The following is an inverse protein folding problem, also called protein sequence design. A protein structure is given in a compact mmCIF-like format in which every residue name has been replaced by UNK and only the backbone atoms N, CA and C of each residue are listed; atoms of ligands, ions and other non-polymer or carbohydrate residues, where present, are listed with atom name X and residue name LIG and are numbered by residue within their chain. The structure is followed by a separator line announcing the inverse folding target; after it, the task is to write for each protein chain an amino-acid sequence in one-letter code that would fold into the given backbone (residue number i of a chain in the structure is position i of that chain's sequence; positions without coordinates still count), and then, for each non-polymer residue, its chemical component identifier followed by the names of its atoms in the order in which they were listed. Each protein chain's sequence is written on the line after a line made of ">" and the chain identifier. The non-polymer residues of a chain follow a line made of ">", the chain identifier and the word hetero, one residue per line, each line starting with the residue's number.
data_IF_147174297741
#
_entry.id   IF_147174297741
#
_cell.length_a   1.000
_cell.length_b   1.000
_cell.length_c   1.000
_cell.angle_alpha   90.00
_cell.angle_beta   90.00
_cell.angle_gamma   90.00
#
_symmetry.space_group_name_H-M   'P 1'
#
loop_
_entity.id
_entity.type
_entity.pdbx_description
1 polymer ?
#
# COMPACT_ATOMS: atom_id res chain seq x y z
N UNK A 1 11.61 7.60 -37.44
CA UNK A 1 11.95 7.89 -36.11
C UNK A 1 10.71 8.36 -35.23
N UNK A 2 10.22 6.86 -34.50
CA UNK A 2 8.99 6.93 -33.88
C UNK A 2 9.49 7.82 -32.29
N UNK A 3 8.68 9.46 -32.37
CA UNK A 3 8.46 10.13 -31.10
C UNK A 3 7.62 9.53 -30.19
N UNK A 4 8.20 8.90 -29.26
CA UNK A 4 7.53 8.59 -27.63
C UNK A 4 6.97 8.93 -27.61
N UNK A 5 5.45 9.22 -27.71
CA UNK A 5 4.22 9.51 -27.11
C UNK A 5 3.82 9.58 -25.90
N UNK A 6 4.67 8.76 -25.06
CA UNK A 6 4.31 8.80 -23.76
C UNK A 6 5.22 9.35 -23.09
N UNK A 7 6.14 10.36 -23.74
CA UNK A 7 6.80 11.29 -22.86
C UNK A 7 6.43 12.79 -23.16
N UNK A 8 5.92 13.38 -21.76
CA UNK A 8 5.62 14.87 -21.67
C UNK A 8 6.13 15.81 -23.06
N UNK A 9 5.81 16.67 -23.55
CA UNK A 9 6.47 17.34 -24.50
C UNK A 9 5.93 19.05 -24.18
N UNK A 10 7.74 19.81 -23.51
CA UNK A 10 7.31 20.77 -23.45
C UNK A 10 6.87 22.20 -24.32
N UNK A 11 5.66 22.62 -24.33
CA UNK A 11 5.22 23.56 -25.20
C UNK A 11 5.31 24.71 -24.45
N UNK A 12 6.26 25.77 -25.18
CA UNK A 12 6.17 27.52 -24.35
C UNK A 12 4.88 27.78 -24.63
N UNK A 13 4.04 27.79 -23.47
CA UNK A 13 2.85 28.43 -23.36
C UNK A 13 2.88 29.76 -23.30
N UNK A 14 2.28 30.41 -24.16
CA UNK A 14 2.75 32.13 -24.27
C UNK A 14 1.37 32.68 -23.67
N UNK A 15 0.13 32.03 -23.34
CA UNK A 15 -0.73 32.79 -22.95
C UNK A 15 -1.92 32.47 -21.53
N UNK A 16 -2.45 33.59 -20.80
CA UNK A 16 -2.48 33.00 -19.08
C UNK A 16 -3.64 31.83 -18.93
N UNK A 17 -2.61 31.45 -17.91
CA UNK A 17 -3.36 30.21 -17.47
C UNK A 17 -4.13 30.36 -15.90
N UNK A 18 -5.44 29.65 -16.09
CA UNK A 18 -5.89 29.21 -14.49
C UNK A 18 -5.51 28.75 -13.84
N UNK A 19 -4.95 28.34 -12.51
CA UNK A 19 -4.67 27.52 -11.81
C UNK A 19 -5.85 27.49 -10.97
N UNK A 20 -6.45 26.74 -11.11
CA UNK A 20 -7.24 26.16 -9.54
C UNK A 20 -6.63 24.90 -8.64
N UNK A 21 -5.91 24.98 -7.49
CA UNK A 21 -4.92 23.98 -7.60
C UNK A 21 -5.85 23.04 -6.73
N UNK A 22 -5.44 21.31 -6.63
CA UNK A 22 -5.96 20.64 -5.35
C UNK A 22 -4.90 20.37 -4.71
N UNK A 23 -4.03 20.48 -3.69
CA UNK A 23 -3.01 19.83 -3.07
C UNK A 23 -3.79 18.48 -1.80
N UNK A 24 -3.37 17.06 -2.66
CA UNK A 24 -3.74 16.39 -1.89
C UNK A 24 -2.13 15.20 -1.25
N UNK A 25 -2.03 15.93 0.23
CA UNK A 25 -0.95 14.83 1.04
C UNK A 25 -1.11 13.85 1.16
N UNK A 26 -0.49 12.66 1.00
CA UNK A 26 -0.59 10.95 0.94
C UNK A 26 0.52 10.77 1.40
N UNK A 27 0.35 9.75 2.62
CA UNK A 27 1.03 9.06 3.49
C UNK A 27 1.12 7.16 2.61
N UNK A 28 1.65 6.50 2.68
CA UNK A 28 1.82 4.99 3.05
C UNK A 28 2.50 4.16 4.31
N UNK A 29 3.13 5.31 5.03
CA UNK A 29 3.85 4.80 6.32
C UNK A 29 2.81 4.17 7.16
N UNK A 30 3.14 2.96 7.80
CA UNK A 30 2.68 2.09 8.56
C UNK A 30 3.03 3.14 9.85
N UNK A 31 2.09 3.85 10.46
CA UNK A 31 2.55 4.18 11.71
C UNK A 31 2.00 3.66 13.11
N UNK A 32 3.13 3.08 13.13
CA UNK A 32 2.74 1.96 15.04
C UNK A 32 1.68 0.43 14.67
N UNK A 33 2.34 -0.46 14.51
CA UNK A 33 0.92 -1.71 14.52
C UNK A 33 -0.04 -1.76 15.12
N UNK A 34 0.21 -0.79 16.61
CA UNK A 34 -0.81 -1.11 17.46
C UNK A 34 -1.62 -0.18 17.59
N UNK A 35 -1.66 0.91 16.29
CA UNK A 35 -2.58 1.98 16.15
C UNK A 35 -3.06 1.55 15.15
N UNK A 36 -3.24 1.04 13.84
CA UNK A 36 -4.42 0.29 13.58
C UNK A 36 -4.17 1.23 11.84
N UNK A 37 -3.30 2.47 12.12
CA UNK A 37 -3.18 2.52 10.49
C UNK A 37 -1.76 2.23 9.51
N UNK A 38 -2.47 0.96 8.94
CA UNK A 38 -1.61 0.13 7.36
C UNK A 38 -2.85 1.60 6.36
N UNK A 39 -3.35 2.59 7.03
CA UNK A 39 -4.25 3.06 5.93
C UNK A 39 -3.29 4.50 5.17
N UNK A 40 -3.52 4.31 3.85
CA UNK A 40 -3.26 5.35 3.12
C UNK A 40 -3.98 6.65 3.49
N UNK A 41 -3.19 7.79 3.90
CA UNK A 41 -3.94 8.81 4.75
C UNK A 41 -3.63 9.84 3.27
N UNK A 42 -5.28 10.25 3.23
CA UNK A 42 -5.32 11.72 1.59
C UNK A 42 -5.91 12.43 2.54
N UNK A 43 -4.91 13.83 2.51
CA UNK A 43 -5.38 15.21 3.37
C UNK A 43 -5.71 16.02 2.42
N UNK A 44 -6.81 16.59 1.82
CA UNK A 44 -6.84 17.79 1.22
C UNK A 44 -6.59 18.57 2.41
N UNK A 45 -5.60 20.05 1.18
CA UNK A 45 -5.49 20.76 1.92
C UNK A 45 -6.94 21.99 2.39
N UNK A 46 -6.14 22.81 3.28
CA UNK A 46 -7.12 23.25 4.39
C UNK A 46 -7.20 24.89 4.39
N UNK A 47 -7.94 25.56 4.47
CA UNK A 47 -8.03 27.19 4.31
C UNK A 47 -7.42 27.53 5.83
N UNK A 48 -6.26 27.99 6.51
CA UNK A 48 -6.22 27.99 7.60
C UNK A 48 -5.52 29.61 7.85
N UNK A 49 -7.04 30.67 8.03
CA UNK A 49 -6.10 32.28 7.63
C UNK A 49 -5.46 32.32 8.73
N UNK A 50 -5.49 31.94 10.07
CA UNK A 50 -4.90 32.84 11.38
C UNK A 50 -3.14 32.09 11.02
N UNK A 51 -2.71 31.17 10.20
CA UNK A 51 -1.62 30.62 10.23
C UNK A 51 -0.53 31.58 9.02
N UNK A 52 -1.49 32.35 7.65
CA UNK A 52 -0.82 32.40 6.35
C UNK A 52 0.21 34.36 7.06
N UNK A 53 -0.24 34.84 8.59
CA UNK A 53 0.20 35.60 8.93
C UNK A 53 1.45 35.19 9.83
N UNK A 54 1.80 34.16 9.99
CA UNK A 54 2.64 33.79 10.60
C UNK A 54 3.90 32.95 9.69
N UNK A 55 2.96 32.84 8.79
CA UNK A 55 3.96 31.60 7.00
C UNK A 55 4.84 32.57 7.00
N UNK A 56 4.10 33.97 6.49
CA UNK A 56 4.52 35.03 5.44
C UNK A 56 5.75 35.56 6.51
N UNK A 57 5.59 36.53 7.74
CA UNK A 57 6.72 36.56 8.67
C UNK A 57 8.12 35.52 8.36
N UNK A 58 7.54 33.76 8.46
CA UNK A 58 8.94 32.98 8.82
C UNK A 58 9.69 32.99 7.13
N UNK A 59 8.97 32.79 6.37
CA UNK A 59 8.96 32.76 4.89
C UNK A 59 9.54 34.44 3.76
N UNK A 60 9.20 35.05 4.99
CA UNK A 60 9.46 36.50 4.37
C UNK A 60 9.29 37.13 3.15
N UNK A 61 7.91 36.77 3.14
CA UNK A 61 7.01 36.18 2.07
C UNK A 61 5.71 37.73 1.97
N UNK A 62 5.70 38.80 1.44
CA UNK A 62 4.26 39.83 2.01
C UNK A 62 3.43 38.73 2.09
N UNK A 63 2.33 39.23 2.83
CA UNK A 63 1.34 38.95 3.52
C UNK A 63 -0.05 38.95 2.01
N UNK A 64 0.30 40.30 0.87
CA UNK A 64 -0.78 40.13 -0.10
C UNK A 64 -0.17 39.29 -1.10
N UNK A 65 1.03 39.06 -1.15
CA UNK A 65 1.64 37.95 -2.05
C UNK A 65 1.71 36.62 -1.80
N UNK A 66 1.13 35.88 -0.80
CA UNK A 66 0.98 34.60 -0.14
C UNK A 66 -0.75 34.56 -0.54
N UNK A 67 -0.25 33.41 -1.51
CA UNK A 67 -1.56 33.25 -1.65
C UNK A 67 -2.65 31.82 -1.30
N UNK A 68 -3.49 31.67 -0.65
CA UNK A 68 -3.89 29.85 -0.61
C UNK A 68 -4.42 29.58 -1.68
N UNK A 69 -4.89 28.29 -1.39
CA UNK A 69 -5.80 27.54 -2.82
C UNK A 69 -7.21 28.31 -3.55
N UNK A 70 -7.17 29.02 -2.57
CA UNK A 70 -9.01 29.66 -3.52
C UNK A 70 -8.32 30.80 -3.99
N UNK A 71 -7.57 31.87 -3.17
CA UNK A 71 -7.21 33.12 -3.84
C UNK A 71 -6.19 33.44 -4.51
N UNK A 72 -5.56 32.28 -5.25
CA UNK A 72 -4.59 31.89 -6.04
C UNK A 72 -5.92 31.43 -7.31
N UNK A 73 -6.46 31.08 -7.24
CA UNK A 73 -7.73 30.85 -8.28
C UNK A 73 -8.37 32.29 -8.68
N UNK A 74 -8.11 32.97 -8.10
CA UNK A 74 -9.18 34.19 -8.26
C UNK A 74 -8.64 34.83 -9.50
N UNK A 75 -7.55 34.73 -10.20
CA UNK A 75 -6.68 35.92 -11.41
C UNK A 75 -6.28 34.57 -12.37
N UNK A 76 -6.22 35.20 -13.94
CA UNK A 76 -5.72 34.46 -14.59
C UNK A 76 -3.63 34.60 -14.31
N UNK A 77 -3.08 33.65 -14.20
CA UNK A 77 -1.99 33.95 -13.92
C UNK A 77 -1.26 34.33 -15.66
N UNK A 78 -0.80 35.54 -15.81
CA UNK A 78 -0.02 35.93 -16.68
C UNK A 78 1.23 35.18 -17.45
N UNK A 79 1.57 34.94 -18.93
CA UNK A 79 2.72 34.36 -18.97
C UNK A 79 4.35 35.73 -18.49
N UNK A 80 5.25 34.37 -17.70
CA UNK A 80 6.05 35.06 -16.94
C UNK A 80 6.03 36.01 -15.74
N UNK A 81 4.83 35.32 -15.25
CA UNK A 81 4.28 35.70 -13.90
C UNK A 81 4.52 34.96 -12.89
N UNK A 82 5.38 34.86 -11.77
CA UNK A 82 5.59 33.98 -10.83
C UNK A 82 4.65 34.85 -9.19
N UNK A 83 3.99 33.54 -9.27
CA UNK A 83 2.91 33.68 -7.61
C UNK A 83 3.10 32.92 -6.37
N UNK A 84 3.19 33.20 -5.52
CA UNK A 84 3.68 32.45 -4.30
C UNK A 84 2.44 32.21 -3.55
N UNK A 85 2.44 30.32 -3.51
CA UNK A 85 1.01 29.91 -2.90
C UNK A 85 1.27 29.23 -1.53
N UNK A 86 0.50 28.91 -0.82
CA UNK A 86 0.67 28.28 0.40
C UNK A 86 -0.60 27.22 0.40
N UNK A 87 0.23 25.86 0.49
CA UNK A 87 -1.12 24.67 1.25
C UNK A 87 -0.20 24.44 2.47
N UNK A 88 -2.17 24.21 3.13
CA UNK A 88 -1.82 23.89 4.77
C UNK A 88 -2.68 22.83 4.98
N UNK A 89 -2.15 21.52 6.10
CA UNK A 89 -2.70 20.40 6.42
C UNK A 89 -2.34 20.50 7.57
N UNK A 90 -3.51 19.88 8.29
CA UNK A 90 -4.06 19.64 9.76
C UNK A 90 -4.05 18.18 10.25
N UNK A 91 -3.93 17.95 11.30
CA UNK A 91 -4.03 16.69 11.95
C UNK A 91 -3.19 15.65 11.61
N UNK A 92 -1.84 15.59 10.96
CA UNK A 92 -0.76 14.87 10.59
C UNK A 92 -0.27 14.69 11.67
N UNK A 93 0.17 13.25 11.63
CA UNK A 93 1.31 12.57 12.42
C UNK A 93 2.54 12.89 12.39
N UNK A 94 2.98 13.54 13.26
CA UNK A 94 4.17 14.45 13.55
C UNK A 94 5.70 12.78 13.13
N UNK A 95 5.10 11.49 13.07
CA UNK A 95 5.76 10.71 13.22
C UNK A 95 6.02 10.15 11.87
N UNK A 96 5.11 10.91 10.94
CA UNK A 96 5.21 10.57 8.94
C UNK A 96 6.57 11.07 8.95
N UNK A 97 7.46 10.34 8.07
CA UNK A 97 9.07 10.60 7.87
C UNK A 97 8.82 10.73 6.09
N UNK A 98 7.82 10.30 5.28
CA UNK A 98 7.90 10.42 3.93
C UNK A 98 6.06 10.15 3.71
N UNK A 99 6.08 11.30 2.67
CA UNK A 99 4.89 11.61 2.29
C UNK A 99 5.10 11.76 0.78
N UNK A 100 3.59 12.22 0.00
CA UNK A 100 3.89 12.38 -1.67
C UNK A 100 2.74 13.91 -1.45
N UNK A 101 2.87 15.17 -2.12
CA UNK A 101 2.38 16.13 -2.72
C UNK A 101 2.00 16.06 -3.80
N UNK A 102 0.25 15.51 -4.05
CA UNK A 102 -0.02 15.14 -5.38
C UNK A 102 -1.11 16.88 -5.76
N UNK A 103 -0.85 17.57 -6.97
CA UNK A 103 -0.74 18.77 -7.15
C UNK A 103 -1.80 18.91 -8.45
N UNK A 104 -2.91 19.33 -8.12
CA UNK A 104 -4.15 18.71 -9.78
C UNK A 104 -4.26 20.46 -9.78
N UNK A 105 -5.19 20.84 -10.60
CA UNK A 105 -5.42 22.01 -11.29
C UNK A 105 -4.96 22.66 -12.29
N UNK A 106 -4.08 22.41 -12.65
CA UNK A 106 -3.78 22.84 -14.42
C UNK A 106 -4.80 22.75 -15.11
N UNK A 107 -5.55 23.62 -15.53
CA UNK A 107 -7.13 23.33 -16.50
C UNK A 107 -6.17 23.07 -17.71
N UNK A 108 -5.28 22.98 -18.54
CA UNK A 108 -5.01 22.17 -19.54
C UNK A 108 -4.20 21.09 -19.64
N UNK A 109 -4.22 20.45 -18.47
CA UNK A 109 -4.11 18.67 -17.84
C UNK A 109 -5.07 17.72 -17.95
N UNK A 110 -6.44 18.41 -17.65
CA UNK A 110 -7.86 17.40 -18.01
C UNK A 110 -7.95 17.01 -19.14
N UNK A 111 -7.87 15.29 -19.31
CA UNK A 111 -7.68 14.85 -19.78
C UNK A 111 -9.50 13.41 -19.87
N UNK A 112 -10.58 14.49 -20.80
CA UNK A 112 -11.56 13.57 -20.49
C UNK A 112 -11.56 11.85 -21.71
N UNK A 113 -11.65 11.09 -20.71
CA UNK A 113 -12.32 9.75 -21.52
C UNK A 113 -13.54 9.72 -20.75
N UNK A 114 -14.66 9.87 -22.33
CA UNK A 114 -15.79 8.93 -22.26
C UNK A 114 -15.92 7.21 -22.20
N UNK A 115 -15.97 6.72 -21.71
CA UNK A 115 -16.22 5.15 -21.42
C UNK A 115 -17.27 4.74 -22.62
N UNK A 116 -16.48 4.44 -24.02
CA UNK A 116 -17.14 4.23 -25.03
C UNK A 116 -18.16 3.00 -24.69
N UNK A 117 -18.45 2.61 -23.57
CA UNK A 117 -19.05 1.13 -23.37
C UNK A 117 -20.41 0.66 -22.99
N UNK A 118 -20.87 2.03 -22.38
CA UNK A 118 -22.86 1.79 -22.54
C UNK A 118 -23.42 2.12 -23.83
N UNK A 119 -24.03 0.99 -24.61
CA UNK A 119 -24.91 1.23 -25.24
C UNK A 119 -26.52 2.18 -24.84
N UNK A 120 -26.60 2.81 -25.58
CA UNK A 120 -27.97 3.57 -25.59
C UNK A 120 -29.25 3.07 -24.61
N UNK A 121 -29.11 3.68 -23.48
CA UNK A 121 -30.50 3.86 -22.46
C UNK A 121 -30.74 5.01 -22.44
N UNK A 122 -31.25 6.22 -23.80
CA UNK A 122 -31.55 7.68 -23.54
C UNK A 122 -32.36 8.44 -21.95
N UNK A 123 -32.86 7.31 -21.33
CA UNK A 123 -33.27 7.35 -19.89
C UNK A 123 -32.68 7.84 -18.48
N UNK A 124 -31.32 7.41 -18.59
CA UNK A 124 -30.73 7.69 -17.14
C UNK A 124 -29.19 8.39 -17.34
N UNK A 125 -29.54 9.78 -16.21
CA UNK A 125 -28.10 10.35 -15.90
C UNK A 125 -27.05 9.19 -16.33
N UNK A 126 -25.82 9.57 -16.93
CA UNK A 126 -24.93 8.88 -16.53
C UNK A 126 -23.84 8.64 -15.31
N UNK A 127 -24.16 7.65 -14.69
CA UNK A 127 -24.13 7.39 -12.82
C UNK A 127 -22.60 7.28 -12.61
N UNK A 128 -21.44 7.40 -13.50
CA UNK A 128 -20.27 7.49 -12.85
C UNK A 128 -19.45 8.00 -14.38
N UNK A 129 -18.57 9.32 -14.64
CA UNK A 129 -18.10 9.84 -15.26
C UNK A 129 -16.50 9.27 -14.76
N UNK A 130 -15.86 8.74 -14.97
CA UNK A 130 -14.08 8.71 -14.71
C UNK A 130 -13.53 8.85 -15.17
N UNK A 131 -12.86 10.14 -14.03
CA UNK A 131 -12.21 11.30 -14.94
C UNK A 131 -10.40 11.09 -14.46
N UNK A 132 -9.55 10.75 -15.59
CA UNK A 132 -8.34 10.87 -15.35
C UNK A 132 -7.49 12.40 -15.20
N UNK A 133 -7.15 12.99 -13.74
CA UNK A 133 -6.86 14.14 -14.12
C UNK A 133 -4.98 13.57 -13.81
N UNK A 134 -4.45 14.72 -14.80
CA UNK A 134 -3.12 14.68 -14.84
C UNK A 134 -2.74 15.61 -13.83
N UNK A 135 -2.05 15.32 -12.48
CA UNK A 135 -1.12 16.06 -11.86
C UNK A 135 0.18 15.88 -11.09
N UNK A 136 1.07 16.87 -10.75
CA UNK A 136 2.06 17.17 -10.11
C UNK A 136 2.60 16.25 -8.91
N UNK A 137 3.10 15.37 -9.50
CA UNK A 137 3.82 14.34 -7.55
C UNK A 137 4.74 15.14 -7.35
N UNK A 138 4.76 15.18 -6.22
CA UNK A 138 6.30 15.24 -5.12
C UNK A 138 6.40 14.62 -4.04
N UNK A 139 7.81 14.16 -4.07
CA UNK A 139 7.56 13.10 -2.93
C UNK A 139 8.90 14.14 -1.90
N UNK A 140 8.29 13.62 -0.68
CA UNK A 140 9.18 14.56 0.51
C UNK A 140 9.74 13.31 1.53
N UNK A 141 10.74 13.86 1.78
CA UNK A 141 11.22 13.42 3.12
C UNK A 141 11.66 14.05 4.49
N UNK A 142 11.19 13.85 5.39
CA UNK A 142 11.97 14.22 6.75
C UNK A 142 12.54 12.92 8.00
N UNK A 143 13.81 12.96 8.34
CA UNK A 143 14.05 12.28 9.07
C UNK A 143 13.51 12.39 10.87
N UNK A 144 12.36 11.48 11.01
CA UNK A 144 11.78 11.87 12.16
C UNK A 144 12.87 11.64 13.64
N UNK A 145 13.37 12.98 13.75
CA UNK A 145 14.22 13.33 15.33
C UNK A 145 12.85 14.00 16.22
N UNK A 146 12.01 12.91 16.63
CA UNK A 146 10.70 13.73 17.28
C UNK A 146 11.23 14.25 18.62
N UNK A 147 12.64 14.15 18.97
CA UNK A 147 13.08 15.16 19.93
C UNK A 147 13.71 16.88 19.67
N UNK A 148 13.92 16.75 18.62
CA UNK A 148 14.38 18.36 18.29
C UNK A 148 13.35 19.66 18.13
N UNK A 149 13.20 20.28 18.82
CA UNK A 149 12.21 21.58 18.85
C UNK A 149 12.51 22.45 17.16
N UNK A 150 13.11 22.13 16.96
CA UNK A 150 13.49 23.07 15.39
C UNK A 150 13.17 22.95 14.21
N UNK A 151 12.19 23.03 13.97
CA UNK A 151 11.41 23.13 13.06
C UNK A 151 12.43 23.25 11.81
N UNK A 152 12.69 21.79 11.13
CA UNK A 152 13.32 21.41 10.14
C UNK A 152 12.64 21.95 8.26
N UNK A 153 13.30 22.09 7.78
CA UNK A 153 13.20 22.35 6.19
C UNK A 153 12.67 20.92 5.91
N UNK A 154 11.88 20.31 5.27
CA UNK A 154 11.71 18.94 4.75
C UNK A 154 11.77 19.80 3.31
N UNK A 155 12.67 18.52 2.93
CA UNK A 155 12.99 18.58 1.30
C UNK A 155 12.33 18.16 0.45
N UNK A 156 12.19 18.01 -1.00
CA UNK A 156 11.66 17.42 -1.93
C UNK A 156 13.29 16.15 -2.58
N UNK A 157 12.30 15.26 -2.16
CA UNK A 157 13.40 13.86 -3.15
C UNK A 157 12.91 13.60 -4.22
N UNK A 158 13.64 12.92 -4.96
CA UNK A 158 14.15 12.29 -6.73
C UNK A 158 12.35 11.67 -6.28
N UNK A 159 11.53 11.50 -7.78
CA UNK A 159 11.16 10.00 -7.66
C UNK A 159 11.40 9.13 -7.47
N UNK A 160 10.21 8.41 -7.29
CA UNK A 160 10.76 6.36 -6.69
C UNK A 160 11.47 6.87 -5.07
N UNK A 161 12.26 7.40 -4.98
CA UNK A 161 12.55 7.30 -3.78
C UNK A 161 11.86 6.39 -2.72
N UNK A 162 11.12 7.07 -2.58
CA UNK A 162 9.55 6.20 -2.12
C UNK A 162 9.02 4.79 -1.86
N UNK A 163 9.08 4.56 -3.00
CA UNK A 163 9.02 3.23 -3.41
C UNK A 163 10.13 2.02 -3.07
N UNK A 164 11.35 3.12 -3.40
CA UNK A 164 12.75 2.16 -2.72
C UNK A 164 12.71 2.00 -1.28
N UNK A 165 11.99 3.19 -0.41
CA UNK A 165 12.28 2.97 1.20
C UNK A 165 10.97 1.64 1.58
N UNK A 166 9.96 1.90 0.79
CA UNK A 166 9.00 1.09 0.98
C UNK A 166 9.39 -0.18 1.15
N UNK A 167 10.05 -0.79 -0.04
CA UNK A 167 10.66 -1.67 -0.61
C UNK A 167 11.47 -2.21 0.38
N UNK A 168 12.36 -1.38 0.26
CA UNK A 168 13.66 -1.66 1.67
C UNK A 168 13.05 -1.97 3.20
N UNK A 169 11.69 -1.43 3.55
CA UNK A 169 11.40 -1.61 5.14
C UNK A 169 10.38 -2.71 4.85
N UNK A 170 10.16 -3.05 3.96
CA UNK A 170 9.43 -4.59 4.18
C UNK A 170 10.52 -5.47 3.72
N UNK A 171 11.55 -4.90 3.26
CA UNK A 171 12.85 -6.57 3.27
C UNK A 171 13.19 -6.42 4.64
N UNK A 172 13.33 -5.44 5.06
CA UNK A 172 14.10 -5.11 6.65
C UNK A 172 13.03 -6.12 7.60
N UNK A 173 12.09 -5.30 7.65
CA UNK A 173 11.11 -6.21 8.32
C UNK A 173 10.94 -7.86 8.24
N UNK A 174 10.99 -8.19 7.24
CA UNK A 174 10.92 -9.34 7.11
C UNK A 174 12.18 -10.08 7.52
N UNK A 175 13.42 -9.61 7.40
CA UNK A 175 14.26 -10.01 8.28
C UNK A 175 14.64 -10.24 9.59
N UNK A 176 13.86 -9.05 10.02
CA UNK A 176 14.21 -8.79 11.51
C UNK A 176 13.03 -9.34 11.93
N UNK A 177 11.90 -9.67 11.60
CA UNK A 177 10.68 -10.20 12.01
C UNK A 177 11.10 -11.39 13.01
N UNK A 178 11.41 -12.75 12.43
CA UNK A 178 11.74 -13.75 13.07
C UNK A 178 12.23 -13.93 14.41
N UNK A 179 12.78 -12.72 14.79
CA UNK A 179 13.94 -12.52 16.09
C UNK A 179 12.56 -11.76 16.95
N UNK A 180 12.04 -11.12 16.94
CA UNK A 180 10.38 -10.77 17.17
C UNK A 180 9.73 -11.69 17.66
N UNK A 181 9.10 -12.14 16.93
CA UNK A 181 8.15 -13.25 17.24
C UNK A 181 8.23 -14.77 17.50
N UNK A 182 9.65 -15.40 17.41
CA UNK A 182 10.10 -16.52 17.11
C UNK A 182 9.69 -17.04 16.42
N UNK A 183 9.62 -16.61 15.14
CA UNK A 183 9.18 -17.47 14.30
C UNK A 183 10.47 -18.47 13.34
N UNK A 184 10.02 -19.56 13.11
CA UNK A 184 11.15 -20.34 11.97
C UNK A 184 10.39 -19.98 10.41
N UNK A 185 9.77 -19.34 9.94
CA UNK A 185 9.02 -18.95 8.98
C UNK A 185 9.53 -19.38 7.33
N UNK A 186 11.01 -19.83 7.64
CA UNK A 186 11.41 -21.41 6.81
C UNK A 186 11.36 -22.13 6.30
N UNK A 187 11.55 -22.52 7.76
CA UNK A 187 11.01 -23.93 8.35
C UNK A 187 9.15 -24.10 8.24
N UNK A 188 9.14 -23.42 8.84
CA UNK A 188 7.15 -22.88 8.78
C UNK A 188 6.75 -23.30 7.30
N UNK A 189 7.14 -22.71 6.44
CA UNK A 189 6.63 -23.07 5.15
C UNK A 189 6.69 -24.81 4.60
N UNK A 190 8.12 -24.99 4.53
CA UNK A 190 8.53 -26.71 4.67
C UNK A 190 7.67 -27.53 5.06
N UNK A 191 7.49 -27.30 6.86
CA UNK A 191 6.93 -28.00 7.04
C UNK A 191 5.14 -27.99 6.81
N UNK A 192 4.52 -26.95 7.07
CA UNK A 192 3.47 -26.59 5.87
C UNK A 192 3.03 -27.42 4.72
N UNK A 193 4.29 -27.82 3.68
CA UNK A 193 4.56 -28.60 3.23
C UNK A 193 3.61 -28.43 1.44
N UNK A 194 3.79 -26.73 1.90
CA UNK A 194 3.89 -25.64 0.69
C UNK A 194 4.60 -24.58 0.38
N UNK A 195 4.54 -24.15 -1.04
CA UNK A 195 5.52 -23.09 -1.75
C UNK A 195 5.00 -22.04 -1.20
N UNK A 196 6.09 -21.02 -1.74
CA UNK A 196 5.57 -19.57 -0.89
C UNK A 196 4.87 -19.64 -2.48
N UNK A 197 5.18 -19.94 -3.86
CA UNK A 197 4.14 -19.07 -4.58
C UNK A 197 2.49 -19.65 -4.48
N UNK A 198 2.27 -20.72 -3.73
CA UNK A 198 1.08 -20.96 -2.94
C UNK A 198 0.53 -19.71 -2.37
N UNK A 199 1.14 -18.85 -1.41
CA UNK A 199 0.74 -17.78 -1.16
C UNK A 199 1.09 -16.27 -1.70
N UNK A 200 0.71 -16.48 -3.13
CA UNK A 200 0.54 -15.50 -3.91
C UNK A 200 -0.85 -14.64 -4.02
N UNK A 201 -1.14 -13.53 -3.87
CA UNK A 201 -2.37 -12.44 -4.07
C UNK A 201 -2.33 -12.97 -5.62
N UNK A 202 -3.75 -12.97 -6.00
CA UNK A 202 -4.50 -12.71 -7.53
C UNK A 202 -4.52 -11.45 -7.91
N UNK A 203 -4.43 -11.51 -9.12
CA UNK A 203 -4.31 -10.03 -10.02
C UNK A 203 -5.42 -9.76 -9.60
N UNK A 204 -6.00 -8.36 -9.55
CA UNK A 204 -6.97 -8.21 -9.03
C UNK A 204 -6.39 -6.47 -10.04
N UNK A 205 -7.83 -6.15 -10.63
CA UNK A 205 -7.92 -4.66 -10.96
C UNK A 205 -9.13 -3.86 -10.08
N UNK A 206 -8.23 -2.37 -9.91
CA UNK A 206 -8.94 -1.83 -8.53
C UNK A 206 -8.86 -1.86 -7.14
N UNK A 207 -8.03 -2.69 -6.73
CA UNK A 207 -7.54 -3.11 -5.59
C UNK A 207 -6.91 -1.80 -4.70
N UNK A 208 -7.74 -1.26 -3.56
CA UNK A 208 -7.25 0.24 -3.11
C UNK A 208 -6.60 -0.48 -1.84
N UNK A 209 -5.31 -0.85 -1.82
CA UNK A 209 -4.16 -1.04 -0.94
C UNK A 209 -4.19 -2.47 0.02
N UNK A 210 -3.39 -2.53 1.22
CA UNK A 210 -3.45 -3.42 1.65
C UNK A 210 -3.27 -5.35 1.43
N UNK A 211 -3.15 -6.23 2.28
CA UNK A 211 -2.45 -7.52 2.32
C UNK A 211 -3.78 -7.78 1.85
N UNK A 212 -4.04 -8.87 0.31
CA UNK A 212 -4.67 -9.91 -0.19
C UNK A 212 -5.06 -11.06 1.59
N UNK A 213 -6.09 -11.39 0.93
CA UNK A 213 -6.58 -13.00 2.15
C UNK A 213 -6.55 -14.00 1.93
N UNK A 214 -6.22 -14.14 0.27
CA UNK A 214 -6.31 -15.89 -0.63
C UNK A 214 -4.93 -15.96 0.04
N UNK A 215 -3.81 -15.71 0.59
CA UNK A 215 -2.66 -16.61 1.55
C UNK A 215 -3.24 -16.76 2.67
N UNK A 216 -3.82 -15.86 3.56
CA UNK A 216 -4.94 -16.43 4.74
C UNK A 216 -5.32 -17.40 4.52
N UNK A 217 -6.42 -17.67 3.64
CA UNK A 217 -7.19 -18.92 2.93
C UNK A 217 -6.43 -20.05 3.13
N UNK A 218 -5.36 -19.99 2.06
CA UNK A 218 -4.80 -21.01 1.69
C UNK A 218 -3.91 -21.33 3.28
N UNK A 219 -3.50 -20.46 4.16
CA UNK A 219 -3.30 -21.17 5.43
C UNK A 219 -4.06 -21.70 5.77
N UNK A 220 -5.18 -21.24 6.15
CA UNK A 220 -6.79 -21.98 6.97
C UNK A 220 -6.36 -23.26 6.48
N UNK A 221 -7.07 -23.23 4.95
CA UNK A 221 -7.20 -24.58 4.58
C UNK A 221 -5.55 -25.65 4.51
N UNK A 222 -4.94 -25.29 5.08
CA UNK A 222 -3.70 -26.05 4.62
C UNK A 222 -3.37 -26.56 6.22
N UNK A 223 -3.56 -25.48 6.96
CA UNK A 223 -4.04 -26.25 8.57
C UNK A 223 -5.10 -27.12 8.57
N UNK A 224 -6.44 -27.05 8.38
CA UNK A 224 -7.64 -28.01 8.20
C UNK A 224 -7.08 -29.61 8.00
N UNK A 225 -5.99 -29.74 6.72
CA UNK A 225 -5.61 -30.97 6.69
C UNK A 225 -4.85 -31.77 7.84
N UNK A 226 -4.43 -31.10 9.23
CA UNK A 226 -3.85 -31.20 9.81
C UNK A 226 -4.19 -32.16 11.07
N UNK A 227 -4.30 -33.43 11.02
CA UNK A 227 -5.49 -33.90 12.32
C UNK A 227 -5.41 -33.37 13.38
N UNK A 228 -4.44 -33.54 14.24
CA UNK A 228 -3.35 -32.87 15.63
C UNK A 228 -3.76 -31.50 15.78
N UNK A 229 -4.42 -31.08 17.06
CA UNK A 229 -4.33 -30.11 17.54
C UNK A 229 -2.72 -28.86 18.19
N UNK A 230 -2.12 -30.18 18.43
CA UNK A 230 -0.92 -29.50 19.21
C UNK A 230 0.21 -29.34 17.85
N UNK A 231 0.16 -30.31 16.70
CA UNK A 231 0.55 -30.28 15.48
C UNK A 231 0.10 -28.88 14.93
N UNK A 232 -1.09 -28.94 14.67
CA UNK A 232 -1.50 -27.09 14.23
C UNK A 232 -0.96 -26.00 14.57
N UNK A 233 -0.75 -26.29 16.51
CA UNK A 233 -0.52 -24.72 16.64
C UNK A 233 1.03 -24.65 16.98
N UNK A 234 2.24 -25.69 16.66
CA UNK A 234 3.54 -25.92 16.15
C UNK A 234 3.61 -25.69 14.83
N UNK A 235 2.30 -26.21 14.26
CA UNK A 235 2.43 -25.47 12.66
C UNK A 235 2.53 -23.63 12.46
N UNK A 236 1.28 -23.04 13.43
CA UNK A 236 1.01 -22.04 13.32
C UNK A 236 2.17 -20.86 14.10
N UNK A 237 3.09 -21.22 15.20
CA UNK A 237 3.92 -20.72 15.97
C UNK A 237 5.58 -20.92 14.57
N UNK A 238 5.13 -21.64 14.15
CA UNK A 238 6.63 -22.22 13.28
C UNK A 238 6.12 -20.84 11.67
N UNK A 239 5.22 -20.76 11.32
CA UNK A 239 4.98 -19.98 10.14
C UNK A 239 4.36 -18.72 10.89
N UNK A 240 3.72 -18.29 11.46
CA UNK A 240 3.50 -16.49 11.86
C UNK A 240 3.92 -16.45 12.73
N UNK A 241 4.50 -17.08 14.24
CA UNK A 241 5.05 -16.82 15.38
C UNK A 241 4.01 -17.06 16.68
N UNK A 242 3.87 -17.48 17.59
CA UNK A 242 3.87 -17.61 19.01
C UNK A 242 2.35 -17.07 19.22
N UNK A 243 2.69 -15.43 18.94
CA UNK A 243 1.37 -14.70 19.06
C UNK A 243 0.04 -14.73 18.38
N UNK A 244 0.45 -15.40 17.13
CA UNK A 244 -0.48 -15.53 16.02
C UNK A 244 -1.62 -17.00 16.33
N UNK A 245 -0.99 -17.80 17.63
CA UNK A 245 -1.96 -18.81 17.83
C UNK A 245 -3.25 -17.57 18.76
N UNK A 246 -2.95 -17.14 19.89
CA UNK A 246 -3.99 -16.06 20.45
C UNK A 246 -5.23 -15.06 19.32
N UNK A 247 -3.91 -15.09 18.42
CA UNK A 247 -4.94 -13.91 17.80
C UNK A 247 -5.89 -15.25 16.40
N UNK A 248 -5.50 -16.47 16.81
CA UNK A 248 -6.85 -17.29 15.56
C UNK A 248 -7.19 -17.68 16.47
N UNK A 249 -7.31 -17.92 17.83
CA UNK A 249 -8.33 -18.58 19.25
C UNK A 249 -9.18 -17.08 19.09
N UNK A 250 -8.61 -16.04 19.74
CA UNK A 250 -9.73 -15.00 19.36
C UNK A 250 -10.52 -14.19 18.27
N UNK A 251 -9.87 -14.56 16.98
CA UNK A 251 -11.18 -14.61 15.87
C UNK A 251 -12.12 -15.79 15.88
N UNK A 252 -11.65 -17.29 16.16
CA UNK A 252 -12.79 -18.33 16.31
C UNK A 252 -14.00 -18.02 16.99
N UNK A 253 -13.31 -17.52 18.34
CA UNK A 253 -14.10 -17.75 19.74
C UNK A 253 -14.88 -16.37 19.08
N UNK A 254 -14.81 -15.06 18.58
CA UNK A 254 -15.31 -14.08 17.97
C UNK A 254 -16.73 -14.81 17.09
N UNK A 255 -16.76 -15.55 16.57
CA UNK A 255 -17.47 -16.34 15.47
C UNK A 255 -18.36 -17.38 15.94
N UNK A 256 -17.61 -18.11 16.85
CA UNK A 256 -18.45 -19.60 17.39
C UNK A 256 -18.41 -19.61 18.80
N UNK A 257 -18.03 -18.78 19.76
CA UNK A 257 -17.93 -18.51 21.00
C UNK A 257 -19.00 -17.71 21.32
N UNK A 258 -18.92 -17.46 23.07
CA UNK A 258 -19.96 -16.49 24.05
C UNK A 258 -19.77 -14.97 23.18
N UNK A 259 -20.71 -14.08 23.26
CA UNK A 259 -20.66 -13.05 22.68
C UNK A 259 -21.78 -12.05 23.04
N UNK A 260 -21.74 -10.90 23.05
CA UNK A 260 -23.09 -9.76 22.93
C UNK A 260 -24.11 -10.36 22.33
N UNK A 261 -25.59 -10.29 23.30
CA UNK A 261 -26.83 -10.29 22.18
C UNK A 261 -26.71 -10.34 21.25
N UNK A 262 -26.26 -8.29 21.15
CA UNK A 262 -26.54 -7.35 19.42
C UNK A 262 -25.21 -8.17 18.84
N UNK A 263 -24.03 -8.48 19.01
CA UNK A 263 -23.20 -9.35 18.22
C UNK A 263 -23.58 -10.71 18.24
N UNK A 264 -24.34 -11.13 18.53
CA UNK A 264 -24.63 -12.43 18.47
C UNK A 264 -25.75 -12.63 16.87
N UNK A 265 -26.39 -11.60 17.05
CA UNK A 265 -27.64 -11.42 15.95
C UNK A 265 -26.43 -10.75 14.72
N UNK A 266 -26.01 -10.20 14.71
CA UNK A 266 -25.37 -9.61 14.00
C UNK A 266 -24.34 -11.03 13.11
N UNK A 267 -23.55 -11.37 14.11
CA UNK A 267 -22.82 -12.75 13.19
C UNK A 267 -23.63 -13.42 12.53
N UNK A 268 -24.80 -13.89 13.21
CA UNK A 268 -25.92 -15.39 12.76
C UNK A 268 -26.10 -14.78 11.53
N UNK A 269 -26.49 -13.39 11.16
CA UNK A 269 -26.91 -13.21 10.39
C UNK A 269 -25.82 -13.23 9.10
N UNK A 270 -24.90 -12.90 9.56
CA UNK A 270 -23.52 -12.74 7.94
C UNK A 270 -22.96 -14.14 8.25
N UNK A 271 -23.17 -14.92 8.72
CA UNK A 271 -22.70 -16.11 8.88
C UNK A 271 -23.92 -17.13 7.94
N UNK A 272 -24.88 -16.43 8.47
CA UNK A 272 -26.02 -17.10 7.27
C UNK A 272 -26.16 -16.89 6.19
N UNK A 273 -25.48 -15.50 5.26
CA UNK A 273 -25.57 -15.15 3.98
C UNK A 273 -24.29 -16.19 3.42
N UNK A 274 -23.31 -16.26 3.53
CA UNK A 274 -22.48 -17.84 3.37
C UNK A 274 -22.93 -19.24 3.71
N UNK A 275 -23.94 -18.94 4.28
CA UNK A 275 -24.50 -20.64 4.82
C UNK A 275 -23.45 -21.50 5.96
N UNK A 276 -23.27 -20.54 7.44
CA UNK A 276 -22.54 -21.01 8.25
C UNK A 276 -23.36 -20.76 9.31
N UNK A 277 -23.46 -21.05 10.42
CA UNK A 277 -23.49 -21.26 11.83
C UNK A 277 -22.52 -21.04 13.01
N UNK A 278 -22.84 -20.71 14.16
CA UNK A 278 -21.51 -20.90 14.80
C UNK A 278 -21.41 -22.22 15.78
N UNK A 279 -22.40 -23.16 15.42
CA UNK A 279 -22.41 -24.43 15.52
C UNK A 279 -21.47 -25.42 14.44
N UNK A 280 -21.85 -25.16 13.22
CA UNK A 280 -21.07 -25.48 12.61
C UNK A 280 -19.30 -25.22 12.36
N UNK A 281 -19.54 -23.71 12.79
CA UNK A 281 -17.72 -23.00 12.82
C UNK A 281 -17.39 -23.98 13.90
N UNK A 282 -17.96 -24.62 14.98
CA UNK A 282 -17.27 -25.06 16.13
C UNK A 282 -17.23 -26.44 16.02
N UNK A 283 -17.65 -27.04 15.04
CA UNK A 283 -17.15 -28.23 14.40
C UNK A 283 -16.22 -28.15 13.33
N UNK A 284 -15.83 -27.35 12.70
CA UNK A 284 -15.13 -27.10 11.44
C UNK A 284 -14.45 -25.96 11.57
N UNK A 285 -13.49 -25.50 12.60
CA UNK A 285 -13.27 -24.08 12.66
C UNK A 285 -12.69 -23.09 11.40
N UNK A 286 -11.50 -24.38 11.36
CA UNK A 286 -10.26 -24.00 10.03
C UNK A 286 -11.11 -24.40 9.02
N UNK A 287 -12.13 -24.96 8.45
CA UNK A 287 -12.56 -24.95 6.97
C UNK A 287 -13.70 -23.91 7.23
N UNK A 288 -14.39 -22.99 7.78
CA UNK A 288 -15.48 -22.58 8.09
C UNK A 288 -14.73 -20.83 8.24
N UNK A 289 -13.37 -20.78 9.20
CA UNK A 289 -12.89 -19.37 8.91
C UNK A 289 -12.34 -19.71 7.98
N UNK A 290 -11.63 -19.88 6.96
CA UNK A 290 -11.22 -20.11 5.02
C UNK A 290 -12.36 -19.32 4.75
N UNK A 291 -13.95 -19.98 4.53
CA UNK A 291 -15.06 -19.98 4.18
C UNK A 291 -15.14 -18.23 4.53
N UNK A 292 -14.72 -18.22 5.53
CA UNK A 292 -15.63 -16.33 5.87
C UNK A 292 -14.26 -15.56 5.37
N UNK A 293 -13.20 -15.74 5.55
CA UNK A 293 -11.93 -15.36 4.71
C UNK A 293 -12.00 -14.77 3.10
N UNK A 294 -12.34 -15.82 2.61
CA UNK A 294 -13.33 -15.95 1.33
C UNK A 294 -14.01 -14.83 0.68
N UNK A 295 -15.12 -15.04 1.57
CA UNK A 295 -15.70 -14.45 1.22
C UNK A 295 -15.39 -13.04 1.32
N UNK A 296 -14.97 -12.27 2.40
CA UNK A 296 -14.53 -11.07 2.61
C UNK A 296 -13.32 -10.55 2.01
N UNK A 297 -12.90 -11.30 1.23
CA UNK A 297 -11.90 -11.34 -0.08
C UNK A 297 -12.20 -10.88 -1.12
N UNK A 298 -13.76 -10.71 -1.55
CA UNK A 298 -14.40 -10.18 -2.89
C UNK A 298 -14.86 -8.96 -2.45
N UNK A 299 -14.60 -8.28 -1.64
CA UNK A 299 -14.54 -6.48 -1.22
C UNK A 299 -13.04 -5.97 -1.57
N UNK A 300 -13.53 -5.03 -3.01
CA UNK A 300 -12.09 -4.74 -3.43
C UNK A 300 -11.95 -3.23 -2.64
N UNK A 301 -12.89 -2.83 -1.73
CA UNK A 301 -12.50 -1.65 -1.00
C UNK A 301 -12.44 -2.18 1.03
N UNK A 302 -11.45 -1.56 0.99
CA UNK A 302 -10.71 -2.40 2.36
C UNK A 302 -11.20 -1.64 3.51
N UNK A 303 -12.21 -0.78 3.25
CA UNK A 303 -12.48 -0.18 4.62
C UNK A 303 -14.03 -0.65 4.56
N UNK A 304 -14.56 -1.38 3.24
CA UNK A 304 -15.77 -2.42 3.36
C UNK A 304 -15.69 -3.56 3.92
N UNK A 305 -14.69 -4.18 3.61
CA UNK A 305 -13.90 -5.32 3.80
C UNK A 305 -13.68 -5.35 5.42
N UNK A 306 -13.16 -4.84 5.91
CA UNK A 306 -13.35 -3.82 7.98
C UNK A 306 -14.37 -4.29 8.31
N UNK A 307 -15.27 -3.28 7.84
CA UNK A 307 -16.31 -3.36 7.93
C UNK A 307 -17.20 -4.71 7.90
N UNK A 308 -17.18 -5.60 7.10
CA UNK A 308 -17.54 -6.70 6.62
C UNK A 308 -17.04 -7.72 7.76
N UNK A 309 -15.50 -7.75 7.85
CA UNK A 309 -14.96 -8.33 9.11
C UNK A 309 -15.41 -7.92 10.52
N UNK A 310 -15.90 -7.00 11.30
CA UNK A 310 -16.13 -6.68 12.51
C UNK A 310 -17.57 -7.20 12.40
N UNK A 311 -18.84 -7.51 10.99
CA UNK A 311 -19.81 -8.65 11.57
C UNK A 311 -19.94 -10.18 11.42
N UNK A 312 -18.94 -10.30 11.04
CA UNK A 312 -18.05 -11.98 11.67
C UNK A 312 -17.21 -11.54 12.79
N UNK A 313 -16.22 -11.15 13.60
CA UNK A 313 -15.61 -11.36 14.41
C UNK A 313 -15.73 -10.24 15.24
N UNK A 314 -16.59 -9.24 15.43
CA UNK A 314 -16.57 -8.15 16.39
C UNK A 314 -15.53 -7.52 16.36
N UNK A 315 -14.89 -7.07 17.94
CA UNK A 315 -13.61 -6.47 18.31
C UNK A 315 -12.43 -6.87 17.97
N UNK A 316 -12.58 -8.32 17.81
CA UNK A 316 -11.59 -9.25 16.97
C UNK A 316 -11.19 -8.96 15.53
N UNK A 317 -12.07 -8.26 14.87
CA UNK A 317 -11.86 -8.26 13.41
C UNK A 317 -10.27 -7.65 13.22
N UNK A 318 -9.68 -6.77 13.76
CA UNK A 318 -8.44 -6.24 13.83
C UNK A 318 -7.28 -7.30 13.54
N UNK A 319 -7.62 -8.75 14.20
CA UNK A 319 -6.45 -9.72 14.15
C UNK A 319 -6.21 -10.56 12.69
N UNK A 320 -7.40 -10.00 12.11
CA UNK A 320 -7.57 -10.48 10.41
C UNK A 320 -6.21 -9.99 9.77
N UNK A 321 -6.27 -8.40 9.68
CA UNK A 321 -5.42 -7.63 9.47
C UNK A 321 -3.66 -8.43 10.07
N UNK A 322 -3.86 -8.65 10.76
CA UNK A 322 -2.39 -9.12 11.70
C UNK A 322 -1.91 -10.32 10.96
N UNK A 323 -2.54 -11.41 11.24
CA UNK A 323 -2.50 -12.58 10.58
C UNK A 323 -2.35 -12.38 8.93
N UNK A 324 -2.98 -11.42 8.02
CA UNK A 324 -2.29 -11.43 6.53
C UNK A 324 -1.41 -10.59 6.55
N UNK A 325 -0.62 -9.98 7.43
CA UNK A 325 0.56 -9.55 7.66
C UNK A 325 1.64 -10.35 8.27
N UNK A 326 1.45 -11.22 8.62
CA UNK A 326 2.63 -12.22 9.32
C UNK A 326 2.46 -13.48 8.22
N UNK A 327 1.26 -13.57 7.57
CA UNK A 327 1.45 -14.18 6.54
C UNK A 327 2.20 -14.31 5.50
N UNK A 328 2.31 -12.63 4.86
CA UNK A 328 2.95 -11.70 3.94
C UNK A 328 4.57 -11.76 4.25
N UNK A 329 5.16 -11.58 6.00
CA UNK A 329 6.09 -11.77 6.32
C UNK A 329 7.11 -12.59 5.77
N UNK A 330 6.29 -14.13 6.19
CA UNK A 330 6.74 -15.37 6.20
C UNK A 330 7.10 -15.77 4.67
N UNK A 331 6.08 -15.09 3.99
CA UNK A 331 6.32 -15.76 2.16
C UNK A 331 8.02 -14.58 1.73
N UNK A 332 7.80 -13.76 1.95
CA UNK A 332 8.97 -12.82 2.11
C UNK A 332 9.88 -13.46 2.28
N UNK A 333 10.40 -13.57 3.61
CA UNK A 333 11.06 -14.31 4.28
C UNK A 333 11.70 -15.46 3.92
N UNK A 334 10.53 -16.13 3.25
CA UNK A 334 11.22 -18.04 3.02
C UNK A 334 11.56 -17.43 1.47
N UNK A 335 11.26 -16.18 0.82
CA UNK A 335 11.47 -16.10 -0.52
C UNK A 335 12.90 -15.68 -0.89
N UNK A 336 13.32 -14.95 0.41
CA UNK A 336 14.60 -14.08 0.65
C UNK A 336 15.93 -15.61 0.96
N UNK A 337 15.10 -16.17 2.04
CA UNK A 337 16.21 -17.59 2.22
C UNK A 337 16.54 -18.04 0.62
N UNK A 338 15.40 -18.20 -0.27
CA UNK A 338 15.56 -19.24 -1.55
C UNK A 338 16.59 -18.44 -2.52
N UNK A 339 16.41 -16.90 -2.29
CA UNK A 339 17.05 -16.68 -3.16
C UNK A 339 18.57 -16.01 -2.66
N UNK A 340 18.95 -16.79 -1.44
CA UNK A 340 20.37 -16.76 -0.75
C UNK A 340 20.65 -15.37 -0.71
N UNK A 341 19.97 -14.14 -0.07
CA UNK A 341 20.05 -13.09 0.45
C UNK A 341 20.62 -13.15 1.77
N UNK A 342 21.76 -12.54 1.72
CA UNK A 342 22.46 -12.32 3.27
C UNK A 342 21.97 -11.17 4.40
N UNK A 343 21.14 -11.51 5.01
CA UNK A 343 20.15 -10.78 5.86
C UNK A 343 21.62 -9.97 6.56
N UNK A 344 22.68 -10.18 6.79
CA UNK A 344 23.61 -9.40 7.65
C UNK A 344 23.76 -8.24 6.79
N UNK A 345 23.81 -8.42 5.70
CA UNK A 345 24.07 -7.36 4.52
C UNK A 345 23.23 -6.37 4.28
N UNK A 346 21.64 -6.91 4.17
CA UNK A 346 20.28 -6.25 4.08
C UNK A 346 20.19 -4.88 5.09
N UNK A 347 20.74 -5.64 6.57
CA UNK A 347 20.29 -5.00 7.59
C UNK A 347 21.35 -3.69 7.60
N UNK A 348 22.47 -3.71 7.43
CA UNK A 348 23.65 -2.94 6.82
C UNK A 348 22.91 -1.96 5.70
N UNK A 349 22.81 -2.61 5.38
CA UNK A 349 22.55 -1.23 3.95
C UNK A 349 21.37 -0.67 4.36
N UNK A 350 20.19 -0.70 5.20
CA UNK A 350 19.14 0.12 5.49
C UNK A 350 17.91 0.21 4.29
N UNK A 351 17.02 1.04 5.28
CA UNK A 351 15.44 0.73 3.91
C UNK A 351 15.82 1.80 2.98
N UNK A 352 16.92 2.08 2.85
CA UNK A 352 17.41 3.13 1.34
C UNK A 352 18.05 2.06 0.43
N UNK A 353 18.86 1.27 0.84
CA UNK A 353 19.97 0.62 0.02
C UNK A 353 19.37 -1.17 -0.13
N UNK A 354 18.51 -1.51 0.99
CA UNK A 354 17.95 -2.71 0.99
C UNK A 354 17.49 -3.44 -0.46
N UNK A 355 16.87 -2.59 -1.59
CA UNK A 355 16.48 -2.87 -2.88
C UNK A 355 17.98 -3.40 -3.67
N UNK A 356 18.87 -2.60 -3.29
CA UNK A 356 20.22 -2.40 -4.09
C UNK A 356 20.79 -3.63 -3.85
N UNK A 357 20.71 -4.30 -2.70
CA UNK A 357 20.76 -6.32 -2.35
C UNK A 357 20.77 -6.98 -3.21
N UNK A 358 19.51 -6.77 -3.50
CA UNK A 358 18.28 -7.86 -3.86
C UNK A 358 18.44 -7.82 -5.58
N UNK A 359 18.51 -6.90 -6.44
CA UNK A 359 18.71 -6.16 -7.67
C UNK A 359 19.04 -7.51 -8.72
N UNK A 360 20.95 -7.96 -7.73
CA UNK A 360 21.14 -9.28 -8.47
C UNK A 360 20.93 -10.25 -8.47
N UNK A 361 19.86 -10.59 -7.53
CA UNK A 361 19.17 -11.87 -7.52
C UNK A 361 17.78 -11.74 -8.55
N UNK A 362 17.21 -10.63 -8.47
CA UNK A 362 16.08 -9.88 -9.14
C UNK A 362 15.97 -9.79 -10.76
N UNK A 363 17.60 -9.39 -11.08
CA UNK A 363 17.57 -8.99 -13.01
C UNK A 363 18.02 -9.82 -13.47
N UNK A 364 19.12 -10.95 -12.64
CA UNK A 364 20.02 -12.02 -13.14
C UNK A 364 19.60 -13.64 -12.83
N UNK A 365 19.47 -14.65 -13.24
CA UNK A 365 19.97 -16.02 -12.93
C UNK A 365 20.97 -16.39 -13.79
N UNK A 366 21.81 -17.61 -12.97
CA UNK A 366 22.62 -18.73 -13.46
C UNK A 366 22.82 -18.62 -14.96
N UNK A 367 23.49 -19.11 -16.06
CA UNK A 367 23.10 -19.33 -16.99
C UNK A 367 23.21 -20.67 -17.34
N UNK A 368 22.22 -22.02 -17.64
CA UNK A 368 22.21 -23.27 -17.48
C UNK A 368 23.09 -23.67 -18.34
N UNK A 369 23.22 -23.03 -19.59
CA UNK A 369 23.80 -23.60 -21.04
C UNK A 369 25.50 -23.69 -20.91
N UNK A 370 26.33 -23.37 -19.99
CA UNK A 370 27.47 -23.92 -20.04
C UNK A 370 28.59 -24.05 -18.53
N UNK A 371 29.97 -24.65 -18.84
CA UNK A 371 30.45 -25.06 -18.16
C UNK A 371 31.50 -24.14 -17.12
N UNK A 372 30.75 -22.56 -17.42
CA UNK A 372 31.43 -21.55 -16.35
C UNK A 372 30.35 -21.30 -14.94
N UNK A 373 30.84 -21.37 -14.03
CA UNK A 373 30.14 -21.35 -12.56
C UNK A 373 29.71 -20.39 -11.94
N UNK A 374 30.31 -19.06 -13.03
CA UNK A 374 30.25 -17.57 -12.78
C UNK A 374 29.18 -17.01 -14.22
N UNK A 375 28.97 -17.16 -14.91
CA UNK A 375 28.12 -16.86 -15.82
C UNK A 375 26.68 -16.51 -15.57
N UNK A 376 25.85 -15.39 -16.03
CA UNK A 376 24.53 -15.06 -15.49
C UNK A 376 24.12 -14.85 -16.61
N UNK A 377 22.82 -14.28 -16.54
CA UNK A 377 22.24 -14.20 -17.84
C UNK A 377 20.81 -13.34 -17.43
N UNK A 378 20.11 -12.52 -18.37
CA UNK A 378 18.51 -11.41 -17.95
C UNK A 378 17.60 -12.73 -17.58
N UNK A 379 17.00 -11.91 -16.36
CA UNK A 379 15.61 -12.95 -15.67
C UNK A 379 14.72 -12.54 -16.86
N UNK A 380 13.96 -13.64 -17.23
CA UNK A 380 12.68 -13.30 -18.00
C UNK A 380 11.87 -12.86 -16.83
N UNK A 381 10.91 -11.41 -17.73
CA UNK A 381 10.34 -10.55 -16.85
C UNK A 381 9.10 -11.04 -16.24
N UNK A 382 8.17 -12.48 -16.59
CA UNK A 382 7.21 -13.27 -16.04
C UNK A 382 8.03 -13.72 -14.62
N UNK A 383 9.38 -14.00 -14.94
CA UNK A 383 9.94 -14.72 -13.66
C UNK A 383 10.37 -13.90 -11.94
N UNK A 384 10.72 -12.45 -13.12
CA UNK A 384 11.17 -11.26 -11.85
C UNK A 384 9.53 -11.09 -11.36
N UNK A 385 8.63 -10.71 -12.21
CA UNK A 385 7.32 -10.25 -11.53
C UNK A 385 6.82 -11.19 -10.59
N UNK A 386 7.08 -12.54 -10.87
CA UNK A 386 6.55 -13.70 -10.00
C UNK A 386 6.98 -13.26 -8.63
N UNK A 387 8.54 -12.92 -8.20
CA UNK A 387 9.60 -12.81 -7.59
C UNK A 387 9.35 -11.11 -6.65
N UNK A 388 9.07 -10.65 -7.33
CA UNK A 388 8.34 -9.64 -7.03
C UNK A 388 7.09 -9.09 -6.14
N UNK A 389 5.92 -10.19 -6.68
CA UNK A 389 5.27 -10.59 -6.04
C UNK A 389 4.93 -11.15 -4.53
N UNK A 390 5.71 -12.32 -4.63
CA UNK A 390 6.54 -12.80 -3.28
C UNK A 390 7.14 -12.40 -2.46
N UNK A 391 7.59 -11.19 -3.06
CA UNK A 391 8.42 -10.35 -2.19
C UNK A 391 7.72 -9.10 -1.71
N UNK A 392 6.60 -8.45 -2.03
CA UNK A 392 5.95 -7.17 -1.86
C UNK A 392 4.62 -7.09 -2.31
N UNK A 393 4.19 -8.38 -2.51
CA UNK A 393 2.43 -8.55 -2.95
C UNK A 393 2.08 -8.27 -4.38
N UNK A 394 0.75 -7.54 -4.86
CA UNK A 394 0.54 -8.10 -6.21
C UNK A 394 0.66 -6.45 -6.91
N UNK A 395 0.90 -5.93 -5.72
CA UNK A 395 1.74 -4.27 -6.37
C UNK A 395 3.40 -4.29 -6.95
N UNK A 396 3.68 -5.50 -6.07
CA UNK A 396 5.41 -5.26 -6.34
C UNK A 396 6.06 -5.21 -7.65
N UNK A 397 5.13 -6.04 -8.87
CA UNK A 397 6.21 -5.27 -9.95
C UNK A 397 5.63 -3.78 -10.71
N UNK A 398 4.82 -3.15 -9.80
CA UNK A 398 4.31 -2.01 -10.33
C UNK A 398 5.40 -1.03 -9.31
N UNK A 399 5.19 -1.54 -7.99
CA UNK A 399 6.29 -0.87 -6.84
C UNK A 399 7.81 -0.07 -7.45
N UNK A 400 8.43 -1.63 -7.83
CA UNK A 400 9.77 -2.00 -8.59
C UNK A 400 9.75 -1.34 -10.11
N UNK A 401 8.84 -1.03 -10.98
CA UNK A 401 8.79 -0.48 -12.19
C UNK A 401 9.16 1.07 -11.29
N UNK A 402 8.41 1.57 -10.58
CA UNK A 402 8.49 2.83 -10.32
C UNK A 402 10.00 3.16 -9.59
N UNK A 403 10.20 2.19 -8.49
CA UNK A 403 11.75 2.00 -8.03
C UNK A 403 12.35 2.64 -8.94
N UNK A 404 12.65 1.80 -10.20
CA UNK A 404 13.91 1.67 -11.00
C UNK A 404 13.42 2.72 -12.21
N UNK A 405 12.53 3.22 -12.17
CA UNK A 405 12.47 4.32 -13.14
C UNK A 405 12.61 5.62 -12.86
N UNK A 406 13.07 5.95 -11.61
CA UNK A 406 13.66 7.08 -10.50
C UNK A 406 14.98 7.25 -11.27
N UNK A 407 14.61 8.53 -11.74
CA UNK A 407 16.08 9.16 -12.61
C UNK A 407 16.45 10.21 -11.27
N UNK A 408 17.73 9.56 -10.73
CA UNK A 408 18.14 10.99 -9.98
C UNK A 408 18.67 11.95 -10.61
N UNK A 409 17.99 13.19 -10.34
CA UNK A 409 17.96 14.68 -10.73
C UNK A 409 16.24 14.72 -11.49
N UNK A 410 15.53 14.23 -10.97
CA UNK A 410 14.00 14.57 -11.58
C UNK A 410 13.41 14.39 -10.09
N UNK A 411 12.97 15.74 -10.00
CA UNK A 411 12.65 16.28 -8.42
C UNK A 411 10.75 16.08 -8.60
N UNK A 412 10.25 16.19 -9.43
CA UNK A 412 8.94 15.83 -9.54
C UNK A 412 8.30 15.14 -10.55
N UNK A 413 7.24 14.13 -10.65
CA UNK A 413 6.73 13.34 -11.72
C UNK A 413 5.24 14.05 -12.13
N UNK A 414 5.22 13.98 -13.34
CA UNK A 414 3.92 14.03 -13.95
C UNK A 414 2.80 12.72 -13.52
N UNK A 415 1.77 12.52 -12.52
CA UNK A 415 1.06 11.32 -12.71
C UNK A 415 -0.10 11.20 -12.72
N UNK A 416 -0.81 9.98 -13.29
CA UNK A 416 -2.15 10.04 -14.03
C UNK A 416 -3.26 9.54 -13.30
N UNK A 417 -3.62 10.34 -11.95
CA UNK A 417 -4.62 9.62 -10.88
C UNK A 417 -6.03 9.40 -11.19
N UNK A 418 -7.03 8.68 -11.30
CA UNK A 418 -8.44 8.86 -11.18
C UNK A 418 -9.06 9.19 -10.52
N UNK A 419 -9.39 10.35 -10.06
CA UNK A 419 -10.00 10.87 -9.04
C UNK A 419 -11.45 11.04 -9.36
N UNK A 420 -12.07 10.55 -7.93
CA UNK A 420 -13.04 10.32 -7.51
C UNK A 420 -14.21 11.71 -7.49
N UNK A 421 -15.05 11.76 -7.97
CA UNK A 421 -16.25 13.39 -7.96
C UNK A 421 -16.12 13.92 -6.39
N UNK A 422 -15.64 12.72 -5.40
CA UNK A 422 -15.89 13.78 -3.94
C UNK A 422 -14.66 14.23 -3.58
N UNK A 423 -13.33 13.97 -4.37
CA UNK A 423 -11.81 14.34 -4.14
C UNK A 423 -12.19 15.80 -4.77
N UNK A 424 -12.75 16.60 -6.24
CA UNK A 424 -12.73 17.55 -6.69
C UNK A 424 -14.02 18.83 -6.76
N UNK A 425 -14.67 18.05 -5.62
CA UNK A 425 -16.24 18.86 -5.42
C UNK A 425 -16.10 19.49 -3.68
#
# INVERSE_FOLDING_TARGET
>A
GNEDLTKPTTKLINQPIRFEPHFVFETHEALSRDEGLLEQQDHLDRIVSAALGQISRREKIPSDMLHDSVSISEHLIQPGEERWGVAIWQDIDPRIDFFTVFIYGLTNSLRWRHEAEFETDLEHAPKYERRELECLRLDFYHPGDADQDDFEEVRVVHSGLFERLAMGSRLLEATSRAALTQAEHVEGVRNLGVRWQDFLEPEKEDWEGGAGLVPVEMFAKTLAKVDSVAERETLVSAFLGEQAIGWMEDLLRSVAGPVSVDQDFIRRESLGEIGLTPELVLSEPLPSFAKIVAELEKSQDMKERRKNAARFFGESAFRLDQIAHEVAIARTAALLHLLQVDDSKLQQAGSQRALEVLLPKLLTVADPAEDDPGRVVDRAENDRNELLKGLFGHEGPDLFKRAMEANVGEEYLWDFRDARQEDIL
#
